data_IF_634470378200
#
_entry.id   IF_634470378200
#
_cell.length_a   1.000
_cell.length_b   1.000
_cell.length_c   1.000
_cell.angle_alpha   90.00
_cell.angle_beta   90.00
_cell.angle_gamma   90.00
#
_symmetry.space_group_name_H-M   'P 1'
#
loop_
_entity.id
_entity.type
_entity.pdbx_description
1 polymer ?
#
# COMPACT_ATOMS: atom_id res chain seq x y z
N UNK A 1 0.93 19.71 3.14
CA UNK A 1 1.97 18.58 2.21
C UNK A 1 2.40 18.98 1.24
N UNK A 2 3.15 18.48 0.87
CA UNK A 2 3.65 18.97 -0.42
C UNK A 2 2.93 17.94 -1.96
N UNK A 3 2.07 18.48 -2.73
CA UNK A 3 1.61 18.08 -3.81
C UNK A 3 2.40 16.76 -4.08
N UNK A 4 2.44 15.77 -3.92
CA UNK A 4 3.26 14.92 -4.87
C UNK A 4 2.74 14.97 -6.32
N UNK A 5 4.17 14.94 -7.16
CA UNK A 5 3.87 15.64 -8.97
C UNK A 5 2.81 14.18 -9.10
N UNK A 6 1.88 14.90 -10.32
CA UNK A 6 1.25 14.24 -10.82
C UNK A 6 1.37 12.86 -11.29
N UNK A 7 2.48 12.30 -11.84
CA UNK A 7 3.44 11.58 -11.90
C UNK A 7 3.35 10.37 -11.22
N UNK A 8 3.46 10.73 -9.66
CA UNK A 8 3.81 10.06 -8.76
C UNK A 8 2.57 9.33 -8.26
N UNK A 9 1.19 10.77 -7.93
CA UNK A 9 0.00 10.07 -8.07
C UNK A 9 -0.68 9.23 -8.95
N UNK A 10 -0.38 8.93 -10.25
CA UNK A 10 -0.89 8.17 -11.21
C UNK A 10 0.08 6.67 -10.78
N UNK A 11 1.01 6.63 -10.38
CA UNK A 11 1.72 5.78 -10.06
C UNK A 11 0.97 5.07 -8.74
N UNK A 12 0.66 5.70 -8.23
CA UNK A 12 0.08 5.24 -6.61
C UNK A 12 -1.36 4.85 -7.28
N UNK A 13 -2.12 5.39 -7.66
CA UNK A 13 -3.38 4.71 -8.06
C UNK A 13 -3.60 3.37 -8.82
N UNK A 14 -2.42 3.27 -9.90
CA UNK A 14 -1.75 2.39 -10.48
C UNK A 14 -1.61 0.89 -9.56
N UNK A 15 -0.77 1.29 -8.50
CA UNK A 15 0.02 0.59 -7.24
C UNK A 15 -1.20 -0.47 -6.73
N UNK A 16 -1.97 0.81 -6.27
CA UNK A 16 -3.52 0.29 -5.33
C UNK A 16 -4.49 -0.52 -6.74
N UNK A 17 -4.67 -0.59 -6.89
CA UNK A 17 -5.50 -1.22 -8.20
C UNK A 17 -4.93 -2.66 -8.58
N UNK A 18 -3.70 -2.76 -8.81
CA UNK A 18 -2.78 -3.85 -9.20
C UNK A 18 -2.68 -4.64 -8.04
N UNK A 19 -2.30 -4.19 -6.51
CA UNK A 19 -2.50 -5.02 -5.36
C UNK A 19 -3.69 -5.40 -5.12
N UNK A 20 -4.67 -4.55 -5.33
CA UNK A 20 -5.89 -5.28 -4.67
C UNK A 20 -6.61 -6.34 -5.60
N UNK A 21 -6.31 -6.13 -6.79
CA UNK A 21 -6.33 -7.38 -8.02
C UNK A 21 -5.65 -8.51 -7.58
N UNK A 22 -4.60 -8.63 -6.78
CA UNK A 22 -3.52 -10.20 -6.94
C UNK A 22 -4.07 -9.97 -4.91
N UNK A 23 -4.41 -9.15 -4.78
CA UNK A 23 -4.63 -9.22 -2.83
C UNK A 23 -6.11 -9.86 -2.58
N UNK A 24 -6.96 -9.05 -3.62
CA UNK A 24 -8.43 -9.26 -2.70
C UNK A 24 -9.61 -9.94 -3.37
N UNK A 25 -9.30 -9.60 -5.32
CA UNK A 25 -9.98 -9.35 -6.40
C UNK A 25 -9.83 -10.93 -7.23
N UNK A 26 -10.34 -11.03 -8.47
CA UNK A 26 -10.19 -12.32 -9.04
C UNK A 26 -9.55 -13.02 -9.48
N UNK A 27 -7.69 -12.34 -9.42
CA UNK A 27 -6.37 -12.81 -9.14
C UNK A 27 -5.61 -13.14 -8.03
N UNK A 28 -6.79 -13.44 -7.32
CA UNK A 28 -5.76 -14.33 -5.59
C UNK A 28 -5.06 -15.49 -5.68
N UNK A 29 -5.81 -16.16 -6.99
CA UNK A 29 -5.18 -17.60 -6.89
C UNK A 29 -3.57 -17.95 -7.27
N UNK A 30 -3.49 -16.48 -8.05
CA UNK A 30 -2.23 -16.52 -9.04
C UNK A 30 -0.93 -17.10 -8.23
N UNK A 31 -0.17 -17.47 -9.09
CA UNK A 31 1.15 -17.43 -7.77
C UNK A 31 1.37 -16.40 -7.64
N UNK A 32 2.25 -16.35 -6.40
CA UNK A 32 2.78 -15.44 -5.47
C UNK A 32 4.45 -14.72 -6.46
N UNK A 33 5.20 -15.49 -6.82
CA UNK A 33 5.90 -14.87 -8.01
C UNK A 33 5.42 -14.08 -9.15
N UNK A 34 3.97 -14.33 -9.36
CA UNK A 34 3.33 -13.62 -10.68
C UNK A 34 2.95 -12.08 -10.09
N UNK A 35 2.40 -12.37 -9.08
CA UNK A 35 1.78 -10.71 -8.46
C UNK A 35 3.36 -9.85 -7.77
N UNK A 36 3.96 -10.59 -7.01
CA UNK A 36 5.22 -9.66 -7.12
C UNK A 36 5.87 -9.55 -8.36
N UNK A 37 6.45 -9.95 -9.39
CA UNK A 37 6.53 -9.25 -10.48
C UNK A 37 5.73 -8.24 -11.30
N UNK A 38 3.87 -8.31 -10.79
CA UNK A 38 3.05 -7.47 -11.45
C UNK A 38 3.59 -6.03 -11.02
N UNK A 39 4.00 -6.32 -9.03
CA UNK A 39 4.04 -4.95 -8.39
C UNK A 39 4.92 -4.61 -8.37
N UNK A 40 6.13 -5.26 -9.02
CA UNK A 40 7.66 -4.58 -9.32
C UNK A 40 7.88 -3.98 -10.69
N UNK A 41 7.03 -4.36 -11.80
CA UNK A 41 6.56 -3.78 -13.04
C UNK A 41 5.80 -2.58 -13.13
N UNK A 42 5.31 -2.01 -11.93
CA UNK A 42 4.77 -0.60 -11.38
C UNK A 42 5.48 0.02 -11.01
N UNK A 43 6.41 -0.24 -9.53
CA UNK A 43 7.54 0.83 -9.34
C UNK A 43 8.38 -0.92 -8.32
N UNK A 44 9.73 -0.68 -8.81
CA UNK A 44 10.83 -1.10 -7.91
C UNK A 44 11.26 -0.16 -6.52
N UNK A 45 10.49 0.70 -6.63
CA UNK A 45 11.04 1.21 -5.15
C UNK A 45 10.57 1.40 -3.81
N UNK A 46 11.20 0.72 -2.97
CA UNK A 46 11.12 -0.02 -1.76
C UNK A 46 10.42 1.33 -0.85
N UNK A 47 10.55 2.45 -1.20
CA UNK A 47 9.99 3.54 -0.40
C UNK A 47 8.51 3.37 -0.91
N UNK A 48 8.59 3.84 -1.55
CA UNK A 48 6.32 4.10 -2.54
C UNK A 48 6.42 2.52 -2.32
N UNK A 49 6.86 1.12 -2.09
CA UNK A 49 6.02 -0.26 -1.81
C UNK A 49 5.68 -0.09 -0.43
N UNK A 50 7.05 0.61 0.22
CA UNK A 50 6.72 0.92 2.07
C UNK A 50 5.23 1.67 2.28
N UNK A 51 5.17 2.71 1.23
CA UNK A 51 3.83 3.68 1.91
C UNK A 51 3.07 3.33 1.83
N UNK A 52 2.48 2.09 0.28
CA UNK A 52 1.27 1.66 0.00
C UNK A 52 1.10 0.29 1.18
N UNK A 53 2.95 -0.46 1.74
CA UNK A 53 2.11 -1.30 2.33
C UNK A 53 2.03 -0.84 4.33
N UNK A 54 2.19 0.36 4.41
CA UNK A 54 1.55 1.36 5.61
C UNK A 54 0.10 1.47 5.14
N UNK A 55 -0.32 2.06 4.41
CA UNK A 55 -1.64 2.08 4.14
C UNK A 55 -2.55 1.01 4.14
N UNK A 56 -1.71 0.18 3.81
CA UNK A 56 -2.79 -1.29 3.97
C UNK A 56 -2.67 -1.69 5.58
N UNK A 57 -1.39 -1.13 6.29
CA UNK A 57 -1.62 -1.94 7.61
C UNK A 57 -2.42 -1.01 8.33
N UNK A 58 -3.11 -0.12 7.50
CA UNK A 58 -4.19 0.65 8.83
C UNK A 58 -5.10 0.57 8.50
N UNK A 59 -5.49 -0.49 7.51
CA UNK A 59 -6.89 -1.24 7.48
C UNK A 59 -7.61 -2.23 8.72
N UNK A 60 -8.84 -1.70 9.14
CA UNK A 60 -9.21 -1.67 10.55
C UNK A 60 -9.95 -3.32 10.51
N UNK A 61 -9.97 -3.62 9.59
CA UNK A 61 -10.51 -4.89 9.17
C UNK A 61 -9.58 -6.15 9.14
N UNK A 62 -8.24 -5.68 8.70
CA UNK A 62 -7.11 -7.02 8.10
C UNK A 62 -7.65 -7.45 7.17
N UNK A 63 -8.29 -7.00 5.57
CA UNK A 63 -8.80 -7.94 4.90
C UNK A 63 -7.64 -7.17 3.57
N UNK A 64 -6.67 -6.48 4.16
CA UNK A 64 -5.27 -5.87 3.15
C UNK A 64 -4.38 -6.74 3.65
N UNK A 65 -3.99 -7.29 4.79
CA UNK A 65 -2.94 -8.28 5.16
C UNK A 65 -2.17 -8.66 4.00
N UNK A 66 -3.03 -9.60 3.19
CA UNK A 66 -2.32 -10.60 2.26
C UNK A 66 -1.40 -9.56 1.14
N UNK A 67 -2.34 -7.87 0.75
CA UNK A 67 -1.46 -6.71 -0.16
C UNK A 67 -0.31 -6.74 0.76
N UNK A 68 -0.63 -6.57 2.55
CA UNK A 68 1.29 -6.19 3.07
C UNK A 68 2.14 -7.24 2.18
N UNK A 69 1.95 -8.75 2.74
CA UNK A 69 3.08 -9.44 2.30
C UNK A 69 3.42 -9.58 0.98
N UNK A 70 2.43 -9.21 -0.02
CA UNK A 70 2.80 -9.02 -0.94
C UNK A 70 3.91 -8.13 -1.39
N UNK A 71 3.58 -6.57 -1.13
CA UNK A 71 4.11 -5.30 -1.08
C UNK A 71 5.82 -5.58 -0.35
N UNK A 72 5.59 -6.38 0.63
CA UNK A 72 7.00 -6.90 1.34
C UNK A 72 7.71 -7.76 0.36
N UNK A 73 7.08 -8.95 0.00
CA UNK A 73 7.74 -9.80 -1.21
C UNK A 73 8.26 -8.92 -2.41
N UNK A 74 8.08 -8.04 -2.66
CA UNK A 74 8.57 -7.22 -3.36
C UNK A 74 9.74 -6.26 -3.26
N UNK A 75 9.67 -6.07 -1.93
CA UNK A 75 10.90 -4.91 -1.55
C UNK A 75 10.26 -4.11 -1.37
N UNK A 76 9.60 -3.71 -0.10
CA UNK A 76 8.86 -3.09 0.79
C UNK A 76 9.58 -2.60 1.36
N UNK A 77 10.24 -1.21 1.85
CA UNK A 77 10.79 -0.79 3.00
C UNK A 77 9.71 -1.11 4.26
N UNK A 78 9.69 -1.74 5.31
CA UNK A 78 8.63 -2.29 6.25
C UNK A 78 9.51 -0.96 7.28
N UNK A 79 10.14 -0.46 7.13
CA UNK A 79 10.29 0.76 8.14
C UNK A 79 9.77 2.39 7.34
N UNK A 80 9.79 2.46 6.47
CA UNK A 80 8.59 3.64 5.91
C UNK A 80 7.62 2.96 5.89
N UNK A 81 6.85 1.64 5.78
CA UNK A 81 5.32 1.53 6.38
C UNK A 81 4.96 1.37 7.69
N UNK A 82 5.66 1.15 8.30
CA UNK A 82 5.32 1.33 9.78
C UNK A 82 4.97 2.92 10.39
N UNK A 83 6.41 3.53 9.82
CA UNK A 83 6.03 5.27 10.23
C UNK A 83 4.83 5.97 9.27
N UNK A 84 4.94 5.41 8.02
CA UNK A 84 3.48 5.91 7.27
C UNK A 84 2.06 5.90 7.71
N UNK A 85 2.48 4.44 8.46
CA UNK A 85 0.82 3.73 8.99
C UNK A 85 0.56 4.21 10.53
N UNK A 86 1.72 4.84 11.16
CA UNK A 86 1.49 5.44 12.55
C UNK A 86 0.99 6.77 12.50
N UNK A 87 1.67 7.66 11.37
CA UNK A 87 1.57 8.93 11.04
C UNK A 87 -0.45 8.80 10.37
N UNK A 88 -0.42 7.54 9.82
CA UNK A 88 -2.41 7.72 8.92
C UNK A 88 -2.88 7.47 10.28
N UNK A 89 -2.72 6.70 10.97
CA UNK A 89 -3.21 5.80 12.25
C UNK A 89 -3.99 7.54 13.11
N UNK A 90 -2.59 8.73 13.43
CA UNK A 90 -2.71 9.42 14.28
C UNK A 90 -3.42 10.43 13.38
N UNK A 91 -3.76 10.33 12.02
CA UNK A 91 -4.73 11.39 11.46
C UNK A 91 -5.94 11.25 11.67
N UNK A 92 -6.17 9.40 11.68
CA UNK A 92 -7.60 9.13 11.54
C UNK A 92 -7.86 9.70 12.86
N UNK A 93 -7.81 9.22 13.85
CA UNK A 93 -7.51 9.38 15.56
C UNK A 93 -7.83 10.92 15.66
N UNK A 94 -6.89 11.71 15.04
CA UNK A 94 -7.12 13.22 15.35
C UNK A 94 -8.42 14.25 14.32
N UNK A 95 -8.40 13.34 13.43
CA UNK A 95 -9.74 13.64 12.27
C UNK A 95 -11.45 13.47 13.13
N UNK A 96 -11.32 12.22 14.09
CA UNK A 96 -12.48 11.54 14.80
C UNK A 96 -12.55 12.51 15.63
N UNK A 97 -11.57 13.41 16.43
CA UNK A 97 -12.20 14.51 17.05
C UNK A 97 -12.66 15.56 16.47
N UNK A 98 -12.82 15.98 15.18
CA UNK A 98 -13.98 17.01 14.71
C UNK A 98 -15.09 16.39 13.92
N UNK A 99 -16.19 15.79 14.87
CA UNK A 99 -17.70 16.35 14.45
C UNK A 99 -18.21 17.16 15.30
N UNK A 100 -19.41 18.11 14.36
CA UNK A 100 -19.56 19.03 15.11
C UNK A 100 -20.89 18.66 16.11
#
# INVERSE_FOLDING_TARGET
MPSLPQRQRLLLAELSSVARRYGTDGMRDAPREAAVAAVRAVTDDPVLLGIQAGAALVDPYGVSRPMVELLQAAGADMTVARKHAAEVRERLSAGRGRAP
#
